data_IF_345665352568
#
_entry.id   IF_345665352568
#
_cell.length_a   1.000
_cell.length_b   1.000
_cell.length_c   1.000
_cell.angle_alpha   90.00
_cell.angle_beta   90.00
_cell.angle_gamma   90.00
#
_symmetry.space_group_name_H-M   'P 1'
#
loop_
_entity.id
_entity.type
_entity.pdbx_description
1 polymer ?
#
# COMPACT_ATOMS: atom_id res chain seq x y z
N UNK A 1 -0.54 -14.43 10.16
CA UNK A 1 0.47 -13.94 11.38
C UNK A 1 -0.83 -13.36 12.03
N UNK A 2 -1.04 -13.22 12.89
CA UNK A 2 -1.82 -12.47 13.36
C UNK A 2 -1.06 -12.20 15.00
N UNK A 3 -0.53 -11.13 14.19
CA UNK A 3 0.11 -10.53 15.88
C UNK A 3 -0.98 -9.52 16.54
N UNK A 4 0.07 -9.38 18.15
CA UNK A 4 -1.61 -7.72 18.71
C UNK A 4 -1.24 -6.29 17.90
N UNK A 5 -0.09 -5.74 17.43
CA UNK A 5 0.13 -5.17 16.28
C UNK A 5 -1.40 -5.21 14.96
N UNK A 6 -1.53 -6.12 14.19
CA UNK A 6 -1.94 -6.61 13.48
C UNK A 6 -3.34 -6.57 13.43
N UNK A 7 -3.30 -7.21 14.94
CA UNK A 7 -4.92 -6.79 15.03
C UNK A 7 -5.28 -5.56 15.69
N UNK A 8 -4.69 -5.08 16.63
CA UNK A 8 -4.13 -3.52 16.83
C UNK A 8 -5.06 -2.66 15.54
N UNK A 9 -4.28 -3.10 14.02
CA UNK A 9 -4.52 -2.00 12.51
C UNK A 9 -5.60 -2.02 12.37
N UNK A 10 -6.66 -3.46 12.60
CA UNK A 10 -7.78 -3.95 11.87
C UNK A 10 -9.15 -3.65 12.82
N UNK A 11 -8.76 -3.65 13.90
CA UNK A 11 -9.71 -3.61 15.27
C UNK A 11 -9.64 -1.41 15.42
N UNK A 12 -8.87 -1.15 14.83
CA UNK A 12 -8.88 0.54 15.03
C UNK A 12 -9.57 0.95 13.63
N UNK A 13 -9.27 0.57 12.42
CA UNK A 13 -9.72 0.91 11.62
C UNK A 13 -11.25 0.75 11.76
N UNK A 14 -11.88 -0.60 12.54
CA UNK A 14 -13.03 -0.52 12.62
C UNK A 14 -13.77 0.35 13.62
N UNK A 15 -12.91 0.59 14.59
CA UNK A 15 -13.58 1.67 16.07
C UNK A 15 -13.70 3.16 15.51
N UNK A 16 -12.95 3.27 14.75
CA UNK A 16 -12.33 5.23 14.94
C UNK A 16 -13.23 5.90 13.79
N UNK A 17 -14.46 5.80 13.55
CA UNK A 17 -15.15 6.37 11.98
C UNK A 17 -13.97 6.41 11.23
N UNK A 18 -12.92 5.08 11.05
CA UNK A 18 -11.93 5.31 9.82
C UNK A 18 -12.44 4.44 9.01
N UNK A 19 -13.44 4.44 8.14
CA UNK A 19 -13.44 3.15 7.46
C UNK A 19 -12.51 2.99 5.88
N UNK A 20 -10.93 3.62 6.42
CA UNK A 20 -10.10 3.55 5.30
C UNK A 20 -8.42 3.92 5.82
N UNK A 21 -7.69 3.37 5.41
CA UNK A 21 -6.27 3.71 5.55
C UNK A 21 -5.77 4.31 4.55
N UNK A 22 -4.87 5.45 4.51
CA UNK A 22 -4.81 6.29 3.75
C UNK A 22 -3.46 6.37 3.43
N UNK A 23 -2.59 6.60 2.17
CA UNK A 23 -1.51 6.49 1.94
C UNK A 23 -0.91 8.11 1.92
N UNK A 24 0.26 8.33 2.33
CA UNK A 24 0.79 9.89 1.93
C UNK A 24 2.22 9.37 1.60
N UNK A 25 2.88 10.32 0.64
CA UNK A 25 4.28 10.60 0.34
C UNK A 25 5.17 10.72 0.87
N UNK A 26 6.13 10.17 1.44
CA UNK A 26 7.31 10.83 2.25
C UNK A 26 8.21 11.66 1.06
N UNK A 27 8.93 12.58 2.08
CA UNK A 27 10.17 13.22 1.06
C UNK A 27 11.12 12.60 0.11
N UNK A 28 10.89 11.48 -0.03
CA UNK A 28 11.73 10.91 -0.10
C UNK A 28 11.30 9.99 -1.62
N UNK A 29 9.54 10.71 -1.61
CA UNK A 29 8.91 9.45 -2.53
C UNK A 29 8.67 8.71 -2.58
N UNK A 30 8.54 8.00 -1.21
CA UNK A 30 8.34 6.85 -1.03
C UNK A 30 6.71 6.92 -0.55
N UNK A 31 5.80 6.11 -0.80
CA UNK A 31 4.33 5.61 -0.75
C UNK A 31 4.32 5.19 0.97
N UNK A 32 4.00 5.63 1.91
CA UNK A 32 3.64 5.24 3.20
C UNK A 32 2.58 5.14 3.31
N UNK A 33 2.15 4.24 4.72
CA UNK A 33 0.96 4.63 5.55
C UNK A 33 0.97 4.70 6.77
N UNK A 34 0.79 5.83 7.41
CA UNK A 34 1.32 6.45 8.80
C UNK A 34 0.68 5.98 9.69
N UNK A 35 -0.57 5.29 9.44
CA UNK A 35 -1.86 4.66 10.31
C UNK A 35 -1.08 3.01 10.49
N UNK A 36 -0.60 2.58 9.86
CA UNK A 36 0.03 1.32 10.02
C UNK A 36 0.79 1.06 10.65
N UNK A 37 1.79 2.10 10.21
CA UNK A 37 3.09 1.99 10.86
C UNK A 37 3.40 2.65 12.07
N UNK A 38 1.91 3.45 12.62
CA UNK A 38 2.16 3.44 13.94
C UNK A 38 1.55 2.38 14.69
N UNK A 39 0.72 1.39 14.19
CA UNK A 39 -0.09 0.63 14.63
C UNK A 39 0.59 -0.79 14.70
N UNK A 40 1.25 -1.23 14.01
CA UNK A 40 2.22 -2.40 13.97
C UNK A 40 3.42 -2.70 14.87
N UNK A 41 3.77 -3.71 15.21
CA UNK A 41 4.63 -3.39 16.30
C UNK A 41 6.48 -4.38 15.53
N UNK A 42 7.52 -3.85 15.93
CA UNK A 42 8.97 -3.75 15.16
C UNK A 42 8.48 -4.89 14.32
N UNK A 43 7.83 -6.07 14.73
CA UNK A 43 8.26 -7.59 14.92
C UNK A 43 7.55 -7.99 14.02
N UNK A 44 6.53 -7.08 12.91
CA UNK A 44 5.36 -7.14 12.61
C UNK A 44 5.57 -7.16 10.68
N UNK A 45 7.25 -6.41 10.95
CA UNK A 45 7.35 -6.43 9.22
C UNK A 45 7.49 -4.78 8.64
N UNK A 46 6.77 -5.10 7.14
CA UNK A 46 6.87 -3.90 6.54
C UNK A 46 5.63 -3.93 6.05
N UNK A 47 4.58 -2.08 6.18
CA UNK A 47 3.55 -2.38 6.34
C UNK A 47 2.98 -1.96 4.83
N UNK A 48 3.71 -2.41 4.24
CA UNK A 48 3.53 -2.58 2.49
C UNK A 48 3.23 -4.18 2.33
N UNK A 49 3.84 -4.99 2.90
CA UNK A 49 3.91 -6.56 2.87
C UNK A 49 2.54 -6.58 3.66
N UNK A 50 2.68 -5.99 5.06
CA UNK A 50 0.85 -5.87 5.85
C UNK A 50 0.11 -5.58 4.98
N UNK A 51 -0.24 -5.03 4.15
CA UNK A 51 -1.28 -5.16 3.62
C UNK A 51 -1.68 -5.22 1.78
N UNK A 52 -0.62 -5.94 1.51
CA UNK A 52 -1.01 -7.42 0.74
C UNK A 52 -1.23 -8.04 1.09
N UNK A 53 -0.79 -8.75 2.63
CA UNK A 53 -1.07 -9.81 3.16
C UNK A 53 -2.61 -9.95 3.66
N UNK A 54 -3.13 -8.62 4.12
CA UNK A 54 -4.30 -8.64 4.55
C UNK A 54 -5.24 -8.44 3.46
N UNK A 55 -4.80 -8.31 2.19
CA UNK A 55 -5.53 -7.78 0.93
C UNK A 55 -5.82 -9.54 0.16
N UNK A 56 -4.48 -10.24 0.54
CA UNK A 56 -4.23 -11.65 0.26
C UNK A 56 -5.53 -12.23 0.45
N UNK A 57 -5.40 -12.10 1.89
CA UNK A 57 -6.79 -12.93 2.51
C UNK A 57 -8.18 -11.99 2.79
N UNK A 58 -8.18 -11.16 1.71
CA UNK A 58 -9.74 -10.21 1.13
C UNK A 58 -10.06 -9.62 3.14
N UNK A 59 -9.32 -9.47 3.31
CA UNK A 59 -9.71 -8.56 4.94
C UNK A 59 -9.59 -6.79 4.86
N UNK A 60 -8.81 -6.75 4.11
CA UNK A 60 -8.59 -5.38 3.13
C UNK A 60 -8.87 -5.78 1.56
N UNK A 61 -9.52 -4.41 1.05
CA UNK A 61 -10.11 -4.04 -0.01
C UNK A 61 -9.26 -2.58 -0.91
N UNK A 62 -8.06 -2.92 -1.46
CA UNK A 62 -7.41 -1.95 -2.64
C UNK A 62 -8.45 -1.14 -3.30
N UNK A 63 -8.19 0.05 -3.42
CA UNK A 63 -8.86 1.07 -3.73
C UNK A 63 -8.01 2.22 -4.44
N UNK A 64 -7.83 1.99 -5.92
CA UNK A 64 -7.14 3.36 -6.39
C UNK A 64 -7.43 4.62 -6.35
N UNK A 65 -7.26 5.59 -5.32
CA UNK A 65 -7.21 6.92 -5.61
C UNK A 65 -6.33 7.69 -6.86
N UNK A 66 -5.08 7.48 -7.07
CA UNK A 66 -4.45 8.61 -7.94
C UNK A 66 -2.87 8.27 -8.10
N UNK A 67 -2.08 8.66 -8.71
CA UNK A 67 -0.88 8.73 -9.17
C UNK A 67 -0.09 9.67 -8.95
N UNK A 68 1.07 10.01 -8.10
CA UNK A 68 2.28 11.01 -8.88
C UNK A 68 3.45 10.34 -9.59
N UNK A 69 4.06 11.71 -9.56
CA UNK A 69 5.39 11.47 -10.24
C UNK A 69 6.15 11.78 -9.28
N UNK A 70 7.14 10.90 -9.24
CA UNK A 70 8.68 11.30 -8.67
C UNK A 70 9.92 11.97 -8.92
N UNK A 71 10.11 12.83 -9.02
CA UNK A 71 11.53 13.93 -9.77
C UNK A 71 12.82 12.46 -9.41
N UNK A 72 13.23 12.23 -10.09
CA UNK A 72 14.27 11.35 -10.32
C UNK A 72 15.52 11.57 -9.21
N UNK A 73 15.79 13.05 -9.24
CA UNK A 73 16.94 13.26 -9.32
C UNK A 73 16.70 14.05 -7.33
N UNK A 74 15.72 14.39 -7.14
CA UNK A 74 15.47 15.16 -5.75
C UNK A 74 14.32 13.84 -4.95
N UNK A 75 14.07 12.88 -5.81
CA UNK A 75 12.67 12.37 -5.13
C UNK A 75 11.50 13.20 -4.32
N UNK A 76 11.24 14.22 -4.97
CA UNK A 76 9.75 15.36 -4.10
C UNK A 76 8.98 14.78 -5.33
N UNK A 77 7.62 15.03 -4.47
CA UNK A 77 6.73 14.55 -4.75
C UNK A 77 5.73 15.13 -5.65
N UNK A 78 4.61 14.92 -6.30
CA UNK A 78 3.54 16.24 -7.03
C UNK A 78 4.20 17.03 -7.86
N UNK A 79 5.00 16.60 -8.47
CA UNK A 79 5.51 17.03 -10.10
C UNK A 79 4.53 17.88 -10.62
N UNK A 80 4.93 18.90 -11.05
CA UNK A 80 3.80 19.62 -11.73
C UNK A 80 4.34 19.57 -13.10
N UNK A 81 2.89 18.93 -13.97
CA UNK A 81 2.54 19.18 -15.64
C UNK A 81 2.54 20.53 -16.32
N UNK A 82 3.44 20.79 -17.36
CA UNK A 82 3.02 21.87 -17.55
C UNK A 82 3.60 21.28 -19.48
N UNK A 83 3.38 22.45 -20.19
CA UNK A 83 3.69 22.07 -21.51
C UNK A 83 5.32 22.59 -21.91
N UNK A 84 5.81 22.13 -22.58
CA UNK A 84 7.32 21.96 -23.14
C UNK A 84 7.72 22.55 -24.58
N UNK A 85 8.76 23.22 -24.53
CA UNK A 85 9.33 23.31 -26.47
C UNK A 85 9.86 21.92 -26.79
N UNK A 86 9.36 21.35 -27.99
CA UNK A 86 9.66 20.19 -28.40
C UNK A 86 11.09 20.84 -28.92
N UNK A 87 12.02 21.87 -28.95
CA UNK A 87 13.18 22.07 -29.91
C UNK A 87 14.16 21.88 -28.23
N UNK A 88 14.27 22.63 -27.25
CA UNK A 88 14.70 22.85 -26.09
C UNK A 88 14.37 21.91 -24.92
N UNK A 89 13.30 21.91 -24.32
CA UNK A 89 12.60 21.11 -23.33
C UNK A 89 11.95 21.96 -22.38
N UNK A 90 12.17 23.32 -22.82
CA UNK A 90 12.06 24.28 -21.52
C UNK A 90 10.72 24.42 -21.40
N UNK A 91 10.02 24.83 -20.01
CA UNK A 91 8.78 25.43 -19.89
C UNK A 91 8.50 26.19 -20.09
N UNK A 92 8.94 27.36 -20.32
CA UNK A 92 9.03 28.89 -20.67
C UNK A 92 8.41 28.70 -22.08
N UNK A 93 7.06 28.58 -22.37
CA UNK A 93 6.47 28.77 -23.40
C UNK A 93 5.07 28.99 -23.42
N UNK A 94 4.71 30.35 -24.33
CA UNK A 94 2.94 30.96 -23.75
C UNK A 94 2.22 30.47 -25.34
N UNK A 95 1.19 30.73 -25.48
CA UNK A 95 0.67 30.45 -26.77
C UNK A 95 0.32 31.96 -27.23
N UNK A 96 1.03 32.41 -28.17
CA UNK A 96 1.01 33.75 -28.59
C UNK A 96 0.35 33.76 -30.01
N UNK A 97 -0.89 35.00 -30.21
CA UNK A 97 -1.10 35.31 -31.58
C UNK A 97 -0.39 35.45 -32.37
N UNK A 98 -0.05 34.68 -33.64
CA UNK A 98 0.71 35.27 -34.93
C UNK A 98 -0.39 34.96 -36.05
N UNK A 99 0.24 35.63 -36.78
CA UNK A 99 -0.51 35.89 -38.65
C UNK A 99 0.65 35.01 -39.26
N UNK A 100 -0.38 34.00 -39.78
CA UNK A 100 0.41 32.99 -40.86
C UNK A 100 -0.42 33.11 -42.01
N UNK A 101 0.84 32.51 -43.24
CA UNK A 101 -0.46 32.78 -44.41
C UNK A 101 -1.16 31.35 -44.47
N UNK A 102 -2.80 31.72 -44.82
CA UNK A 102 -3.50 30.35 -44.89
C UNK A 102 -3.33 29.74 -45.76
N UNK A 103 -2.78 29.45 -46.67
CA UNK A 103 -2.20 28.59 -47.55
C UNK A 103 -1.06 27.69 -47.50
N UNK A 104 -0.30 28.13 -46.72
CA UNK A 104 1.40 27.21 -46.31
C UNK A 104 1.63 27.36 -45.25
N UNK A 105 0.80 28.04 -44.57
CA UNK A 105 1.34 28.20 -42.58
C UNK A 105 2.46 29.04 -42.40
N UNK A 106 3.15 29.10 -43.38
CA UNK A 106 4.25 30.12 -43.02
C UNK A 106 3.68 31.27 -41.86
N UNK A 107 4.56 31.93 -40.99
CA UNK A 107 4.95 32.77 -39.95
C UNK A 107 4.90 34.07 -40.69
N UNK A 108 4.27 35.17 -40.68
CA UNK A 108 4.62 36.25 -40.83
C UNK A 108 5.08 37.55 -39.65
N UNK A 109 5.75 38.83 -39.70
CA UNK A 109 5.85 39.11 -38.81
C UNK A 109 4.50 40.37 -38.53
N UNK A 110 4.37 40.76 -37.68
CA UNK A 110 3.00 41.30 -37.08
C UNK A 110 3.02 42.77 -37.99
N UNK A 111 4.62 43.65 -38.24
CA UNK A 111 4.69 44.71 -38.53
C UNK A 111 4.76 44.87 -40.33
N UNK A 112 4.85 43.43 -40.78
CA UNK A 112 4.98 43.61 -42.62
C UNK A 112 3.65 44.14 -43.07
N UNK A 113 2.76 44.26 -41.82
CA UNK A 113 1.03 44.91 -42.68
C UNK A 113 1.30 46.23 -41.92
N UNK A 114 1.70 47.06 -41.56
CA UNK A 114 1.32 48.38 -40.53
C UNK A 114 0.57 49.39 -41.96
N UNK A 115 1.03 49.15 -43.14
CA UNK A 115 1.73 50.27 -44.30
C UNK A 115 0.96 50.32 -45.13
N UNK A 116 -0.04 48.99 -45.33
CA UNK A 116 -0.89 48.19 -46.86
C UNK A 116 -0.11 48.36 -48.29
N UNK A 117 1.07 47.63 -48.00
CA UNK A 117 1.52 47.34 -49.11
C UNK A 117 1.79 45.46 -49.34
N UNK A 118 1.43 45.18 -50.20
CA UNK A 118 2.05 43.30 -50.38
C UNK A 118 3.10 42.55 -49.52
N UNK A 119 2.95 41.56 -48.84
CA UNK A 119 3.61 41.42 -48.36
C UNK A 119 4.17 40.10 -49.47
N UNK A 120 5.50 39.46 -48.70
CA UNK A 120 5.67 38.37 -49.66
C UNK A 120 5.98 37.14 -48.12
N UNK A 121 5.19 36.13 -48.83
CA UNK A 121 5.24 35.10 -47.11
C UNK A 121 7.04 34.30 -47.34
N UNK A 122 7.78 34.31 -45.95
CA UNK A 122 9.08 33.76 -45.53
C UNK A 122 8.70 32.38 -46.43
N UNK A 123 7.56 31.93 -46.17
CA UNK A 123 7.42 29.90 -46.24
C UNK A 123 7.28 29.61 -47.93
N UNK A 124 6.70 30.55 -48.36
CA UNK A 124 6.16 29.98 -49.50
C UNK A 124 6.54 31.03 -51.02
N UNK A 125 7.09 32.17 -50.30
CA UNK A 125 7.73 33.41 -51.76
C UNK A 125 6.32 33.67 -52.06
N UNK A 126 4.80 33.41 -51.92
CA UNK A 126 3.93 33.90 -52.55
C UNK A 126 3.73 35.46 -52.13
N UNK A 127 3.36 36.54 -53.09
CA UNK A 127 2.43 37.49 -52.31
C UNK A 127 1.55 37.25 -52.18
N UNK A 128 1.10 37.89 -50.12
CA UNK A 128 -0.30 37.62 -49.64
C UNK A 128 -0.78 38.91 -49.72
N UNK A 129 -1.96 38.90 -49.83
CA UNK A 129 -2.66 39.67 -49.14
C UNK A 129 -3.53 39.36 -47.81
N UNK A 130 -3.99 41.01 -47.22
CA UNK A 130 -4.93 40.66 -46.25
C UNK A 130 -5.96 39.21 -46.12
N UNK A 131 -6.69 39.26 -47.23
CA UNK A 131 -7.59 38.42 -47.46
C UNK A 131 -6.79 36.57 -47.28
N UNK A 132 -5.24 36.62 -47.80
CA UNK A 132 -4.45 35.22 -47.43
C UNK A 132 -4.04 35.15 -46.32
N UNK A 133 -4.22 35.56 -45.24
CA UNK A 133 -3.58 35.73 -43.88
C UNK A 133 -4.45 35.68 -42.75
N UNK A 134 -4.20 34.51 -41.58
CA UNK A 134 -5.08 33.85 -40.99
C UNK A 134 -4.71 33.93 -39.75
N UNK A 135 -5.01 34.67 -38.32
CA UNK A 135 -4.77 35.04 -37.43
C UNK A 135 -4.53 33.63 -36.20
N UNK A 136 -3.61 32.61 -36.25
CA UNK A 136 -3.35 31.95 -35.32
C UNK A 136 -2.69 32.12 -33.76
N UNK A 137 -3.13 30.55 -33.13
CA UNK A 137 -2.34 31.02 -32.04
C UNK A 137 -1.23 29.88 -31.62
N UNK A 138 -0.05 30.09 -31.44
CA UNK A 138 1.22 29.21 -31.91
C UNK A 138 2.02 29.39 -30.08
N UNK A 139 2.41 28.26 -30.10
CA UNK A 139 3.60 28.30 -29.02
C UNK A 139 4.71 29.37 -29.34
N UNK A 140 5.53 30.04 -28.65
CA UNK A 140 6.47 30.63 -28.61
C UNK A 140 7.07 30.39 -27.13
N UNK A 141 8.23 29.20 -27.62
CA UNK A 141 9.84 29.62 -26.25
C UNK A 141 10.72 30.63 -26.33
N UNK A 142 10.36 31.67 -24.57
CA UNK A 142 11.22 32.13 -24.66
C UNK A 142 12.39 31.84 -24.59
N UNK A 143 13.48 30.72 -24.26
CA UNK A 143 14.52 30.25 -23.88
C UNK A 143 15.15 30.18 -25.80
N UNK A 144 14.47 29.17 -25.97
CA UNK A 144 15.07 29.02 -27.47
C UNK A 144 14.82 29.75 -28.71
N UNK A 145 13.66 30.73 -28.78
CA UNK A 145 12.79 31.12 -29.74
C UNK A 145 12.24 30.85 -30.78
N UNK A 146 11.82 29.06 -30.82
CA UNK A 146 11.32 28.40 -31.31
C UNK A 146 9.99 28.75 -31.37
N UNK A 147 9.09 28.51 -32.61
CA UNK A 147 7.86 28.86 -32.99
C UNK A 147 7.05 27.35 -32.52
N UNK A 148 6.22 26.78 -32.63
CA UNK A 148 5.42 25.86 -32.46
C UNK A 148 4.06 25.02 -32.32
N UNK A 149 3.38 24.51 -33.15
CA UNK A 149 2.20 24.25 -32.70
C UNK A 149 1.32 23.41 -31.30
N UNK A 150 2.44 22.43 -31.41
CA UNK A 150 1.76 20.83 -30.53
C UNK A 150 3.00 21.24 -29.67
N UNK A 151 3.08 21.55 -28.11
CA UNK A 151 3.82 21.60 -26.70
C UNK A 151 4.47 19.86 -26.85
N UNK A 152 5.37 19.54 -25.94
CA UNK A 152 5.52 18.45 -25.53
C UNK A 152 5.39 18.58 -23.66
N UNK A 153 4.48 17.14 -23.65
CA UNK A 153 4.49 17.35 -22.25
C UNK A 153 5.63 17.12 -20.98
N UNK A 154 5.87 17.86 -20.24
CA UNK A 154 7.01 17.62 -19.16
C UNK A 154 6.41 17.85 -17.44
N UNK A 155 7.38 17.27 -16.90
CA UNK A 155 7.39 17.46 -15.45
C UNK A 155 8.15 18.42 -14.59
N UNK A 156 8.14 19.38 -14.22
CA UNK A 156 8.65 20.43 -13.83
C UNK A 156 8.76 19.90 -11.90
N UNK A 157 9.89 19.73 -11.42
CA UNK A 157 10.26 19.65 -9.47
C UNK A 157 9.71 21.13 -9.07
N UNK A 158 8.96 21.34 -8.02
CA UNK A 158 9.40 22.46 -7.77
C UNK A 158 10.41 22.77 -6.95
N UNK A 159 11.01 21.34 -6.08
CA UNK A 159 12.39 21.14 -5.11
C UNK A 159 13.52 21.71 -5.48
N UNK A 160 13.53 20.96 -6.93
CA UNK A 160 15.24 21.07 -7.97
C UNK A 160 14.97 22.12 -9.23
N UNK A 161 14.14 22.16 -9.31
CA UNK A 161 13.76 22.91 -10.52
C UNK A 161 14.23 21.71 -12.12
N UNK A 162 14.28 20.44 -11.47
CA UNK A 162 14.25 20.14 -13.13
C UNK A 162 13.00 19.57 -13.78
N UNK A 163 13.22 19.60 -15.13
CA UNK A 163 12.33 19.18 -15.99
C UNK A 163 12.86 17.85 -16.73
N UNK A 164 11.17 17.12 -16.21
CA UNK A 164 11.70 16.15 -17.49
C UNK A 164 10.50 15.51 -18.00
N UNK A 165 10.59 14.86 -19.17
CA UNK A 165 9.22 14.03 -19.46
C UNK A 165 8.77 13.10 -18.79
N UNK A 166 7.21 12.73 -18.89
CA UNK A 166 6.60 11.86 -18.04
C UNK A 166 7.17 10.41 -18.11
N UNK A 167 7.57 10.11 -18.96
CA UNK A 167 8.25 8.54 -19.51
C UNK A 167 9.58 8.63 -18.60
N UNK A 168 10.27 9.43 -18.13
CA UNK A 168 11.69 9.60 -17.56
C UNK A 168 11.19 10.05 -16.15
N UNK A 169 10.48 9.88 -15.57
CA UNK A 169 10.49 9.82 -14.33
C UNK A 169 9.17 8.73 -13.29
N UNK A 170 9.55 8.59 -11.93
CA UNK A 170 8.93 7.17 -11.85
C UNK A 170 7.32 7.65 -11.33
N UNK A 171 6.36 6.85 -11.97
CA UNK A 171 4.86 6.61 -11.45
C UNK A 171 4.47 5.99 -9.90
N UNK A 172 3.70 6.67 -9.23
CA UNK A 172 3.75 5.73 -7.76
C UNK A 172 2.20 6.03 -7.70
N UNK A 173 1.86 4.79 -7.98
CA UNK A 173 0.27 4.45 -7.56
C UNK A 173 -0.10 4.48 -5.99
N UNK A 174 -1.28 5.10 -5.57
CA UNK A 174 -1.62 5.26 -4.14
C UNK A 174 -2.51 4.42 -4.40
N UNK A 175 -2.73 3.51 -3.14
CA UNK A 175 -3.97 3.09 -2.84
C UNK A 175 -4.80 3.58 -1.34
N UNK A 176 -5.90 3.49 -1.49
CA UNK A 176 -6.74 3.56 -0.29
C UNK A 176 -6.76 1.90 0.14
N UNK A 177 -6.94 1.55 1.11
CA UNK A 177 -7.67 0.19 2.50
C UNK A 177 -8.74 0.47 2.79
N UNK A 178 -9.82 -0.41 2.25
CA UNK A 178 -11.07 -0.26 3.39
C UNK A 178 -11.01 -1.55 3.60
N UNK A 179 -11.83 -1.91 4.62
CA UNK A 179 -11.82 -3.32 5.56
C UNK A 179 -13.11 -3.89 4.86
N UNK A 180 -12.86 -4.82 4.71
CA UNK A 180 -14.16 -5.51 3.94
C UNK A 180 -15.24 -6.19 5.47
N UNK A 181 -16.31 -6.54 4.70
CA UNK A 181 -17.45 -7.61 5.52
C UNK A 181 -16.43 -8.59 6.36
N UNK A 182 -15.83 -9.64 5.33
CA UNK A 182 -14.81 -10.29 5.89
C UNK A 182 -13.77 -9.97 6.94
N UNK A 183 -12.77 -9.15 6.83
CA UNK A 183 -12.05 -8.31 7.53
C UNK A 183 -13.09 -7.95 9.17
N UNK A 184 -13.86 -7.89 8.54
CA UNK A 184 -14.76 -7.09 10.42
C UNK A 184 -15.17 -7.93 10.96
N UNK A 185 -15.81 -9.52 10.34
CA UNK A 185 -15.97 -10.23 10.61
C UNK A 185 -14.89 -11.14 11.12
N UNK A 186 -13.79 -10.86 10.88
CA UNK A 186 -12.91 -11.72 11.18
C UNK A 186 -11.93 -10.76 12.37
N UNK A 187 -11.85 -9.77 12.15
CA UNK A 187 -11.43 -8.96 13.14
C UNK A 187 -12.27 -9.03 14.55
N UNK A 188 -13.79 -9.05 14.90
CA UNK A 188 -14.88 -9.38 15.53
C UNK A 188 -14.56 -11.00 16.46
N UNK A 189 -14.42 -11.92 15.58
CA UNK A 189 -13.56 -12.85 15.85
C UNK A 189 -12.46 -13.09 16.73
N UNK A 190 -11.38 -12.37 16.24
CA UNK A 190 -10.56 -12.66 16.86
C UNK A 190 -10.40 -11.91 18.03
N UNK A 191 -11.13 -10.62 18.20
CA UNK A 191 -11.41 -9.59 19.84
C UNK A 191 -12.24 -10.45 20.75
N UNK A 192 -13.56 -11.48 19.93
CA UNK A 192 -13.84 -12.27 21.17
C UNK A 192 -13.33 -13.19 21.49
N UNK A 193 -12.55 -13.71 20.90
CA UNK A 193 -11.39 -14.86 21.49
C UNK A 193 -10.80 -14.42 22.59
N UNK A 194 -9.71 -13.45 22.01
CA UNK A 194 -8.73 -13.07 22.86
C UNK A 194 -9.29 -12.58 24.33
N UNK A 195 -10.90 -12.15 24.41
CA UNK A 195 -11.69 -11.98 25.35
C UNK A 195 -11.76 -13.16 26.65
N UNK A 196 -12.49 -13.43 25.53
CA UNK A 196 -12.74 -15.18 26.01
C UNK A 196 -11.56 -15.79 26.45
N UNK A 197 -10.24 -15.67 26.39
CA UNK A 197 -8.72 -16.26 26.85
C UNK A 197 -8.76 -15.08 28.33
N UNK A 198 -8.99 -14.16 28.25
CA UNK A 198 -8.46 -12.85 29.34
C UNK A 198 -10.06 -13.55 30.56
N UNK A 199 -10.95 -13.34 30.20
CA UNK A 199 -12.19 -13.73 31.21
C UNK A 199 -12.03 -14.97 31.56
N UNK A 200 -11.69 -16.32 31.29
CA UNK A 200 -10.90 -17.61 31.25
C UNK A 200 -10.00 -17.35 32.36
N UNK A 201 -9.44 -16.78 32.10
CA UNK A 201 -7.43 -16.56 32.99
C UNK A 201 -8.20 -15.95 34.77
N UNK A 202 -8.92 -15.00 34.21
CA UNK A 202 -9.53 -13.80 35.36
C UNK A 202 -10.66 -14.53 36.27
N UNK A 203 -11.03 -15.76 35.87
CA UNK A 203 -12.03 -16.68 36.35
C UNK A 203 -11.08 -17.69 37.40
N UNK A 204 -9.90 -17.62 37.05
CA UNK A 204 -9.17 -18.80 37.43
C UNK A 204 -8.21 -17.88 38.40
N UNK A 205 -8.25 -16.67 38.49
CA UNK A 205 -7.83 -16.00 39.37
C UNK A 205 -5.77 -15.34 39.11
N UNK A 206 -6.52 -15.39 38.12
CA UNK A 206 -4.87 -15.15 37.30
C UNK A 206 -4.99 -13.48 36.95
N UNK A 207 -3.81 -12.54 37.48
CA UNK A 207 -4.35 -11.13 37.06
C UNK A 207 -3.60 -11.34 35.51
N UNK A 208 -4.46 -10.65 35.02
CA UNK A 208 -4.28 -10.60 33.14
C UNK A 208 -4.45 -8.93 32.54
N UNK A 209 -3.20 -9.09 31.83
CA UNK A 209 -3.14 -7.57 30.76
C UNK A 209 -3.29 -8.31 29.12
N UNK A 210 -4.07 -7.46 28.67
CA UNK A 210 -4.30 -7.86 27.18
C UNK A 210 -3.53 -6.83 26.27
N UNK A 211 -3.10 -7.79 25.14
CA UNK A 211 -2.28 -6.44 23.85
C UNK A 211 -1.02 -6.09 24.58
N UNK A 212 -0.11 -6.21 25.73
CA UNK A 212 0.95 -6.28 26.68
C UNK A 212 2.07 -6.59 25.67
N UNK A 213 3.52 -5.88 26.19
CA UNK A 213 4.56 -6.71 25.55
C UNK A 213 5.42 -7.12 26.45
N UNK A 214 6.60 -8.14 26.35
CA UNK A 214 7.01 -8.70 27.10
C UNK A 214 8.54 -8.79 26.73
N UNK A 215 9.67 -7.83 28.13
CA UNK A 215 10.62 -7.55 27.61
C UNK A 215 11.34 -8.58 28.00
N UNK A 216 12.59 -8.63 26.73
CA UNK A 216 13.34 -9.87 26.49
C UNK A 216 15.13 -9.28 26.77
N UNK A 217 15.83 -10.05 26.68
CA UNK A 217 17.19 -9.57 26.14
C UNK A 217 17.29 -8.93 25.07
N UNK A 218 16.55 -9.39 23.65
CA UNK A 218 16.91 -9.22 22.71
C UNK A 218 15.67 -8.55 22.12
N UNK A 219 14.58 -7.73 22.63
CA UNK A 219 13.88 -6.77 22.41
C UNK A 219 12.54 -7.08 23.06
N UNK A 220 11.50 -6.13 22.69
CA UNK A 220 10.00 -6.57 23.19
C UNK A 220 9.25 -7.41 21.98
N UNK A 221 8.33 -8.38 22.66
CA UNK A 221 7.75 -9.31 22.20
C UNK A 221 6.49 -8.97 22.49
N UNK A 222 5.39 -8.34 21.97
CA UNK A 222 4.41 -8.75 21.70
C UNK A 222 3.25 -9.74 22.12
N UNK A 223 2.52 -9.42 22.27
CA UNK A 223 1.39 -11.06 22.85
C UNK A 223 0.44 -10.19 22.88
N UNK A 224 -1.13 -11.12 23.24
CA UNK A 224 -1.97 -10.80 23.18
C UNK A 224 -2.60 -10.74 24.36
N UNK A 225 -2.11 -11.95 25.69
CA UNK A 225 -2.32 -11.49 26.49
C UNK A 225 -1.70 -12.49 27.34
N UNK A 226 -1.56 -11.70 28.91
CA UNK A 226 -0.06 -12.00 29.19
C UNK A 226 -1.27 -12.42 30.89
N UNK A 227 -1.12 -13.61 31.96
CA UNK A 227 -1.29 -14.18 32.84
C UNK A 227 -0.35 -14.22 33.68
N UNK A 228 -0.85 -13.62 35.31
CA UNK A 228 0.65 -14.34 36.51
C UNK A 228 -0.61 -14.26 37.48
N UNK A 229 -0.31 -15.59 38.00
CA UNK A 229 -0.75 -15.90 39.43
C UNK A 229 0.28 -16.32 40.73
N UNK A 230 0.72 -14.88 40.83
CA UNK A 230 1.52 -14.53 42.17
C UNK A 230 1.69 -15.62 43.32
N UNK A 231 0.77 -15.90 43.67
CA UNK A 231 0.56 -17.45 45.09
C UNK A 231 1.27 -18.76 44.54
N UNK A 232 0.75 -19.16 42.93
CA UNK A 232 1.49 -20.12 42.67
C UNK A 232 2.42 -19.93 41.66
N UNK A 233 2.88 -18.52 41.71
CA UNK A 233 4.61 -18.48 40.45
C UNK A 233 4.22 -19.09 39.15
N UNK A 234 3.33 -18.67 38.76
CA UNK A 234 2.84 -19.18 37.49
C UNK A 234 2.22 -18.42 36.60
N UNK A 235 2.98 -18.31 35.37
CA UNK A 235 2.73 -17.31 34.09
C UNK A 235 2.11 -18.02 33.07
N UNK A 236 1.21 -17.25 32.13
CA UNK A 236 0.80 -17.66 30.92
C UNK A 236 1.32 -16.52 29.95
N UNK A 237 1.30 -17.11 28.83
CA UNK A 237 1.38 -16.04 27.55
C UNK A 237 0.25 -16.81 26.91
N UNK A 238 -0.48 -15.86 25.80
CA UNK A 238 -1.04 -16.95 24.85
C UNK A 238 -1.30 -15.96 23.64
N UNK A 239 -1.09 -16.31 22.79
CA UNK A 239 -1.85 -15.35 21.44
C UNK A 239 -3.13 -16.16 20.59
N UNK A 240 -3.70 -15.40 19.67
CA UNK A 240 -4.93 -15.40 19.38
C UNK A 240 -4.63 -15.67 17.74
N UNK A 241 -5.10 -16.52 16.84
CA UNK A 241 -5.07 -16.82 15.67
C UNK A 241 -5.96 -17.34 15.09
N UNK A 242 -6.30 -17.35 13.71
CA UNK A 242 -7.76 -17.89 12.74
C UNK A 242 -7.16 -19.03 12.91
N UNK A 243 -6.41 -19.42 12.29
CA UNK A 243 -5.44 -20.61 12.36
C UNK A 243 -3.87 -20.81 12.43
N UNK A 244 -3.23 -21.21 13.27
CA UNK A 244 -1.64 -20.88 14.10
C UNK A 244 -0.59 -21.44 12.61
N UNK A 245 0.25 -20.51 12.84
CA UNK A 245 1.60 -21.62 11.34
C UNK A 245 2.27 -21.87 12.86
N UNK A 246 3.20 -22.35 11.90
CA UNK A 246 4.60 -22.33 12.63
C UNK A 246 6.03 -21.82 13.52
N UNK A 247 5.50 -20.27 12.90
CA UNK A 247 6.25 -19.34 13.28
C UNK A 247 5.39 -18.42 13.69
N UNK A 248 3.87 -18.84 14.32
CA UNK A 248 3.21 -18.17 15.35
C UNK A 248 3.56 -18.83 16.49
N UNK A 249 3.31 -19.77 16.59
CA UNK A 249 3.50 -21.24 17.47
C UNK A 249 5.12 -20.83 18.11
N UNK A 250 6.39 -20.88 17.35
CA UNK A 250 7.32 -20.74 17.32
C UNK A 250 7.72 -19.48 18.55
N UNK A 251 7.51 -18.36 18.07
CA UNK A 251 7.62 -16.91 18.61
C UNK A 251 6.64 -16.90 20.03
N UNK A 252 5.59 -17.27 20.38
CA UNK A 252 4.63 -17.94 21.35
C UNK A 252 5.60 -18.50 22.35
N UNK A 253 6.12 -19.30 21.60
CA UNK A 253 7.37 -20.14 22.75
C UNK A 253 8.80 -19.64 23.04
N UNK A 254 8.73 -18.81 22.47
CA UNK A 254 10.18 -17.72 22.56
C UNK A 254 9.82 -16.59 23.55
N UNK A 255 8.96 -16.10 23.32
CA UNK A 255 7.75 -14.99 24.85
C UNK A 255 7.75 -15.74 26.22
N UNK A 256 7.39 -17.07 25.68
CA UNK A 256 7.08 -17.77 27.05
C UNK A 256 8.40 -18.22 28.04
N UNK A 257 9.16 -18.65 27.42
CA UNK A 257 10.80 -19.12 27.72
C UNK A 257 11.16 -17.80 28.41
N UNK A 258 11.20 -16.72 28.08
CA UNK A 258 11.53 -15.89 28.36
C UNK A 258 11.28 -14.96 29.84
N UNK A 259 10.37 -15.15 29.89
CA UNK A 259 9.01 -15.18 31.34
C UNK A 259 8.32 -16.56 32.06
N UNK A 260 9.40 -17.39 31.83
CA UNK A 260 9.26 -19.01 32.60
C UNK A 260 7.47 -18.64 32.62
N UNK A 261 6.78 -18.98 31.31
CA UNK A 261 5.31 -19.03 31.04
C UNK A 261 4.86 -19.97 30.72
N UNK A 262 4.02 -20.75 30.42
CA UNK A 262 3.09 -21.75 30.43
C UNK A 262 2.66 -21.20 28.94
N UNK A 263 2.88 -21.66 27.47
CA UNK A 263 2.36 -21.35 26.01
C UNK A 263 0.74 -21.97 25.99
N UNK A 264 -0.08 -20.54 25.29
CA UNK A 264 -1.55 -21.11 25.26
C UNK A 264 -1.50 -20.38 23.40
N UNK A 265 -1.76 -21.64 22.62
CA UNK A 265 -2.49 -20.89 21.27
C UNK A 265 -3.91 -20.64 21.38
N UNK A 266 -4.76 -19.88 21.55
CA UNK A 266 -6.35 -19.70 20.94
C UNK A 266 -6.50 -19.80 18.99
N UNK A 267 -7.14 -21.20 18.54
CA UNK A 267 -7.13 -20.99 17.48
C UNK A 267 -8.65 -20.99 17.09
N UNK A 268 -9.28 -19.60 16.48
CA UNK A 268 -10.49 -18.91 16.36
C UNK A 268 -11.52 -19.70 15.37
N UNK A 269 -10.74 -20.07 14.52
CA UNK A 269 -11.94 -20.89 13.03
C UNK A 269 -11.47 -22.75 13.77
N UNK A 270 -11.26 -23.09 15.12
CA UNK A 270 -10.72 -24.07 15.82
C UNK A 270 -10.04 -25.20 14.72
N UNK A 271 -9.11 -24.99 13.61
CA UNK A 271 -8.25 -25.59 13.12
C UNK A 271 -6.73 -25.48 13.10
N UNK A 272 -6.22 -26.61 12.80
CA UNK A 272 -4.30 -26.40 12.92
C UNK A 272 -3.84 -27.48 12.09
N UNK A 273 -3.11 -26.72 11.26
CA UNK A 273 -2.29 -27.80 9.95
C UNK A 273 -1.35 -28.72 11.05
N UNK A 274 -1.14 -30.05 10.22
CA UNK A 274 -0.44 -31.09 10.82
C UNK A 274 0.96 -30.97 11.37
N UNK A 275 1.53 -30.04 10.67
CA UNK A 275 3.01 -29.68 10.97
C UNK A 275 3.06 -28.37 12.12
N UNK A 276 1.78 -28.24 12.07
CA UNK A 276 1.50 -27.24 13.43
C UNK A 276 1.34 -27.72 14.58
N UNK A 277 0.43 -28.79 14.74
CA UNK A 277 0.27 -29.59 15.96
C UNK A 277 1.10 -31.00 16.04
N UNK A 278 2.23 -31.05 14.98
CA UNK A 278 3.66 -31.80 15.57
C UNK A 278 4.37 -30.32 16.54
N UNK A 279 4.96 -29.81 16.15
CA UNK A 279 5.30 -28.22 16.60
C UNK A 279 4.94 -28.08 17.97
N UNK A 280 3.43 -27.82 18.14
CA UNK A 280 2.06 -27.63 19.63
C UNK A 280 2.66 -28.78 20.40
N UNK A 281 2.60 -30.20 19.93
CA UNK A 281 3.31 -31.46 21.17
C UNK A 281 4.56 -31.80 21.02
N UNK A 282 5.65 -31.37 20.49
CA UNK A 282 7.20 -31.36 20.69
C UNK A 282 7.07 -30.04 21.85
N UNK A 283 6.83 -29.03 21.58
CA UNK A 283 7.15 -27.96 22.37
C UNK A 283 6.06 -27.67 23.65
N UNK A 284 5.24 -28.36 24.13
CA UNK A 284 4.33 -28.84 25.16
C UNK A 284 3.10 -27.41 25.36
N UNK A 285 2.91 -26.93 23.58
CA UNK A 285 1.95 -25.62 24.07
C UNK A 285 0.34 -26.18 23.86
N UNK A 286 -0.23 -25.47 24.99
CA UNK A 286 -1.27 -25.23 24.95
C UNK A 286 -2.69 -24.91 23.78
N UNK A 287 -3.40 -25.78 23.23
CA UNK A 287 -4.39 -25.40 22.24
C UNK A 287 -5.85 -25.31 22.99
N UNK A 288 -6.32 -23.96 22.43
CA UNK A 288 -7.84 -23.80 23.00
C UNK A 288 -8.61 -23.24 21.61
N UNK A 289 -9.52 -23.61 21.43
CA UNK A 289 -10.51 -23.16 20.18
C UNK A 289 -11.97 -22.98 20.86
N UNK A 290 -12.46 -21.52 19.81
CA UNK A 290 -13.95 -20.62 20.24
C UNK A 290 -14.73 -21.79 19.75
N UNK A 291 -16.03 -22.51 19.95
CA UNK A 291 -17.05 -23.13 20.27
C UNK A 291 -18.41 -22.43 20.77
N UNK A 292 -19.00 -22.10 20.06
CA UNK A 292 -20.63 -21.46 20.63
C UNK A 292 -20.37 -20.93 21.84
N UNK A 293 -19.09 -19.85 21.99
CA UNK A 293 -18.69 -18.85 23.02
C UNK A 293 -18.01 -19.39 24.12
N UNK A 294 -17.60 -20.91 24.04
CA UNK A 294 -16.78 -21.68 25.23
C UNK A 294 -15.69 -22.16 24.35
N UNK A 295 -14.60 -21.24 25.39
CA UNK A 295 -13.38 -22.38 25.10
C UNK A 295 -13.30 -24.18 25.12
N UNK A 296 -12.78 -24.28 24.68
CA UNK A 296 -12.75 -26.08 24.22
C UNK A 296 -11.14 -26.59 23.85
N UNK A 297 -10.62 -27.77 24.57
CA UNK A 297 -9.48 -27.83 24.20
C UNK A 297 -9.51 -28.75 22.72
N UNK A 298 -10.96 -29.14 22.15
CA UNK A 298 -11.23 -30.08 20.92
C UNK A 298 -10.54 -28.73 19.39
N UNK A 299 -10.26 -29.08 18.95
CA UNK A 299 -9.68 -28.79 17.56
C UNK A 299 -9.35 -29.65 16.05
N UNK A 300 -9.62 -29.16 15.21
CA UNK A 300 -9.37 -30.15 13.65
C UNK A 300 -8.08 -30.31 13.71
N UNK A 301 -7.34 -30.91 12.87
CA UNK A 301 -5.99 -31.62 12.45
C UNK A 301 -6.60 -31.35 10.96
N UNK A 302 -5.84 -30.37 10.14
CA UNK A 302 -6.05 -30.53 8.62
C UNK A 302 -4.70 -30.55 7.96
N UNK A 303 -4.94 -31.10 6.64
CA UNK A 303 -3.68 -31.82 6.08
C UNK A 303 -3.72 -30.22 4.69
N UNK A 304 -2.56 -29.76 4.81
CA UNK A 304 -2.31 -28.74 3.86
C UNK A 304 -1.76 -29.46 2.64
N UNK A 305 -2.80 -29.15 1.69
CA UNK A 305 -1.94 -29.77 0.17
C UNK A 305 -0.78 -29.01 0.20
N UNK A 306 0.42 -29.94 -0.35
CA UNK A 306 1.83 -29.08 -0.81
C UNK A 306 1.51 -28.13 -1.64
N UNK A 307 1.74 -26.81 -1.34
CA UNK A 307 2.53 -25.58 -1.75
C UNK A 307 2.83 -25.54 -3.33
N UNK A 308 1.94 -25.28 -4.42
CA UNK A 308 3.16 -24.90 -5.58
C UNK A 308 4.18 -24.16 -5.49
N UNK A 309 4.99 -24.45 -5.31
CA UNK A 309 6.22 -23.65 -5.22
C UNK A 309 6.38 -23.03 -6.84
N UNK A 310 5.91 -21.98 -7.36
CA UNK A 310 6.09 -20.61 -7.92
C UNK A 310 4.67 -19.61 -8.48
N UNK A 311 4.92 -18.33 -8.23
CA UNK A 311 3.92 -17.85 -9.03
C UNK A 311 3.44 -18.20 -10.50
N UNK A 312 4.33 -19.01 -11.21
CA UNK A 312 4.19 -19.81 -12.32
C UNK A 312 3.64 -20.93 -12.48
N UNK A 313 2.98 -21.64 -11.40
CA UNK A 313 2.46 -23.12 -11.33
C UNK A 313 0.80 -22.28 -11.12
N UNK A 314 0.83 -21.36 -10.37
CA UNK A 314 -0.65 -20.65 -10.08
C UNK A 314 -1.23 -19.97 -11.39
N UNK A 315 -0.22 -19.69 -12.30
CA UNK A 315 -1.02 -19.15 -13.37
C UNK A 315 -1.20 -20.42 -14.27
N UNK A 316 -0.19 -21.86 -14.68
CA UNK A 316 -0.80 -22.88 -14.95
C UNK A 316 -1.75 -23.41 -14.76
N UNK A 317 -2.15 -23.42 -13.65
CA UNK A 317 -3.88 -24.25 -13.00
C UNK A 317 -4.92 -23.89 -13.01
N UNK A 318 -4.67 -21.87 -13.43
CA UNK A 318 -5.89 -21.31 -13.91
C UNK A 318 -6.11 -21.22 -15.51
N UNK A 319 -4.97 -21.78 -16.49
CA UNK A 319 -5.40 -21.94 -17.56
C UNK A 319 -5.89 -23.53 -17.48
N UNK A 320 -4.94 -24.22 -17.23
CA UNK A 320 -5.61 -25.99 -16.72
C UNK A 320 -7.53 -25.87 -16.78
N UNK A 321 -7.88 -25.12 -15.94
CA UNK A 321 -9.08 -24.93 -15.29
C UNK A 321 -10.42 -24.31 -16.41
N UNK A 322 -9.50 -23.96 -17.51
CA UNK A 322 -10.41 -22.82 -18.18
C UNK A 322 -10.45 -23.79 -19.56
N UNK A 323 -9.65 -24.65 -19.59
CA UNK A 323 -9.39 -25.41 -20.64
C UNK A 323 -10.87 -26.67 -20.72
N UNK A 324 -11.09 -27.09 -19.61
CA UNK A 324 -12.16 -28.24 -19.53
C UNK A 324 -13.69 -27.86 -19.57
N UNK A 325 -13.90 -26.40 -20.08
CA UNK A 325 -15.33 -25.77 -19.95
C UNK A 325 -15.72 -25.56 -21.48
N UNK A 326 -14.74 -26.36 -22.52
CA UNK A 326 -14.98 -25.92 -24.24
C UNK A 326 -15.71 -27.34 -24.56
#
# INVERSE_FOLDING_TARGET
MVSPGTLRVLAELRESDRDVIEPTVAKTGAVTYPFVEQQLDDRDGDPEAFLEAMTDRELLRPAFEYKVYICPDCAGEGMQYSSGCPSCGSVHATREPVIVHATCGGTLESDSFEDGDDATCPGCSEDVTEADLERQRRYRCHDCGSSFDDPTHRLWCRDCDGIYPPAETREEPLYHYHLTVAGEEWTVAQLEGRRSLADAFDARRYETSVDTTITTADGEIPVHVYAEDGLLEDCIVADVHESPTEDDVSRLCEAAREVDARPVVLATDGTVDERVADLIDAEGVTVLSERDDELTSEYEITERPREPNSLLDRFVSALESSASRS
#
